data_IF_882210404236
#
_entry.id   IF_882210404236
#
_cell.length_a   1.000
_cell.length_b   1.000
_cell.length_c   1.000
_cell.angle_alpha   90.00
_cell.angle_beta   90.00
_cell.angle_gamma   90.00
#
_symmetry.space_group_name_H-M   'P 1'
#
loop_
_entity.id
_entity.type
_entity.pdbx_description
1 polymer ?
#
# COMPACT_ATOMS: atom_id res chain seq x y z
N UNK A 1 16.28 6.04 32.54
CA UNK A 1 15.96 6.17 30.96
C UNK A 1 14.86 5.02 30.87
N UNK A 2 13.95 5.09 31.03
CA UNK A 2 12.78 3.75 30.20
C UNK A 2 13.26 3.38 28.92
N UNK A 3 13.88 1.99 28.74
CA UNK A 3 13.64 1.54 27.37
C UNK A 3 12.91 0.75 26.91
N UNK A 4 11.44 1.98 26.01
CA UNK A 4 10.66 1.21 25.58
C UNK A 4 10.99 0.16 24.95
N UNK A 5 10.53 -0.98 24.76
CA UNK A 5 10.86 -1.95 24.27
C UNK A 5 9.21 -1.82 22.92
N UNK A 6 9.42 -1.72 21.67
CA UNK A 6 8.32 -1.44 20.59
C UNK A 6 7.38 -3.02 20.81
N UNK A 7 6.09 -2.66 20.88
CA UNK A 7 5.53 -3.96 21.35
C UNK A 7 5.28 -5.28 20.66
N UNK A 8 6.18 -4.93 19.29
CA UNK A 8 6.59 -5.98 18.65
C UNK A 8 8.18 -6.21 18.89
N UNK A 9 8.59 -5.94 19.62
CA UNK A 9 9.92 -6.69 19.79
C UNK A 9 9.94 -8.02 19.89
N UNK A 10 10.07 -8.86 18.95
CA UNK A 10 10.29 -10.56 19.03
C UNK A 10 11.97 -10.43 19.18
N UNK A 11 11.99 -10.45 20.36
CA UNK A 11 13.56 -10.03 21.33
C UNK A 11 14.31 -11.38 20.80
N UNK A 12 14.14 -11.98 20.19
CA UNK A 12 14.71 -13.38 19.77
C UNK A 12 14.94 -13.87 18.43
N UNK A 13 14.50 -13.03 17.27
CA UNK A 13 14.77 -13.64 15.93
C UNK A 13 16.30 -12.79 15.56
N UNK A 14 17.01 -13.07 14.56
CA UNK A 14 18.04 -12.58 13.74
C UNK A 14 17.11 -12.50 12.64
N UNK A 15 17.85 -11.35 11.97
CA UNK A 15 16.92 -10.74 10.73
C UNK A 15 16.94 -11.80 9.49
N UNK A 16 17.47 -12.68 9.29
CA UNK A 16 17.40 -14.11 9.10
C UNK A 16 15.75 -14.69 8.87
N UNK A 17 16.19 -15.38 10.50
CA UNK A 17 14.63 -15.61 11.13
C UNK A 17 13.27 -15.15 10.58
N UNK A 18 13.89 -13.80 11.25
CA UNK A 18 12.91 -12.49 10.57
C UNK A 18 12.08 -12.70 9.24
N UNK A 19 12.68 -12.67 8.07
CA UNK A 19 12.93 -12.90 7.22
C UNK A 19 12.05 -13.98 6.63
N UNK A 20 12.47 -15.30 7.19
CA UNK A 20 12.35 -16.07 6.89
C UNK A 20 10.33 -16.98 7.56
N UNK A 21 10.00 -16.13 8.71
CA UNK A 21 8.93 -16.02 9.42
C UNK A 21 8.28 -14.98 8.81
N UNK A 22 8.79 -13.92 8.07
CA UNK A 22 7.92 -12.91 7.45
C UNK A 22 6.67 -13.30 6.32
N UNK A 23 7.76 -14.26 5.70
CA UNK A 23 7.12 -15.16 3.99
C UNK A 23 6.90 -16.79 4.37
N UNK A 24 6.88 -17.42 5.55
CA UNK A 24 6.45 -18.49 6.03
C UNK A 24 4.60 -18.43 5.45
N UNK A 25 3.68 -17.55 5.10
CA UNK A 25 2.75 -17.24 5.21
C UNK A 25 2.27 -16.84 3.47
N UNK A 26 1.67 -17.78 3.14
CA UNK A 26 1.39 -17.31 1.14
C UNK A 26 0.32 -15.87 1.34
N UNK A 27 1.21 -15.32 0.56
CA UNK A 27 0.15 -13.75 0.49
C UNK A 27 -1.70 -14.27 0.29
N UNK A 28 -1.71 -15.15 -0.52
CA UNK A 28 -3.62 -15.26 -0.48
C UNK A 28 -3.81 -15.52 0.74
N UNK A 29 -3.25 -16.34 1.91
CA UNK A 29 -3.60 -16.79 3.39
C UNK A 29 -3.85 -15.21 4.19
N UNK A 30 -2.45 -14.54 4.26
CA UNK A 30 -2.39 -13.07 4.80
C UNK A 30 -3.62 -12.66 4.49
N UNK A 31 -4.11 -12.46 3.11
CA UNK A 31 -4.94 -11.37 2.53
C UNK A 31 -6.73 -12.20 3.50
N UNK A 32 -6.89 -13.12 3.50
CA UNK A 32 -7.79 -14.04 3.90
C UNK A 32 -7.82 -13.59 5.32
N UNK A 33 -6.88 -13.86 6.45
CA UNK A 33 -6.91 -13.97 7.46
C UNK A 33 -6.73 -11.94 8.17
N UNK A 34 -6.24 -11.36 7.01
CA UNK A 34 -6.66 -9.84 7.67
C UNK A 34 -7.73 -9.21 7.57
N UNK A 35 -8.49 -9.57 6.72
CA UNK A 35 -10.43 -9.26 6.69
C UNK A 35 -10.79 -9.71 8.53
N UNK A 36 -10.58 -10.67 8.65
CA UNK A 36 -11.34 -10.87 9.79
C UNK A 36 -10.81 -10.24 11.10
N UNK A 37 -9.04 -10.03 11.11
CA UNK A 37 -8.13 -9.39 12.09
C UNK A 37 -8.39 -8.16 11.43
N UNK A 38 -9.28 -7.39 10.66
CA UNK A 38 -8.98 -5.89 10.52
C UNK A 38 -10.67 -5.66 11.13
N UNK A 39 -11.57 -6.40 10.83
CA UNK A 39 -13.01 -6.87 12.06
C UNK A 39 -12.73 -6.68 13.60
N UNK A 40 -11.63 -7.30 13.86
CA UNK A 40 -11.42 -7.56 15.21
C UNK A 40 -10.97 -6.29 16.00
N UNK A 41 -9.78 -5.89 15.09
CA UNK A 41 -9.68 -4.19 14.91
C UNK A 41 -10.61 -3.15 15.23
N UNK A 42 -11.22 -3.07 15.01
CA UNK A 42 -12.08 -2.28 14.67
C UNK A 42 -13.17 -2.28 15.47
N UNK A 43 -13.53 -3.15 16.22
CA UNK A 43 -14.62 -3.80 17.24
C UNK A 43 -13.56 -3.47 18.32
N UNK A 44 -12.34 -3.78 18.96
CA UNK A 44 -11.73 -3.19 19.82
C UNK A 44 -11.25 -1.45 19.84
N UNK A 45 -11.83 -0.96 18.79
CA UNK A 45 -11.23 0.88 18.19
C UNK A 45 -13.13 0.98 18.29
N UNK A 46 -13.55 0.61 18.54
CA UNK A 46 -15.14 0.99 18.20
C UNK A 46 -15.06 2.46 18.69
N UNK A 47 -14.88 3.00 20.58
CA UNK A 47 -14.91 4.16 20.52
C UNK A 47 -14.19 5.09 19.78
N UNK A 48 -13.03 5.05 19.19
CA UNK A 48 -12.73 6.10 18.40
C UNK A 48 -12.95 6.26 16.69
N UNK A 49 -13.40 4.56 16.12
CA UNK A 49 -14.02 4.46 15.09
C UNK A 49 -15.25 5.75 15.10
N UNK A 50 -16.26 5.64 15.86
CA UNK A 50 -17.59 6.49 16.25
C UNK A 50 -17.37 7.65 16.47
N UNK A 51 -16.05 7.72 16.79
CA UNK A 51 -16.30 9.54 17.12
C UNK A 51 -15.39 9.84 15.97
N UNK A 52 -14.73 9.29 15.05
CA UNK A 52 -14.20 9.71 14.27
C UNK A 52 -15.29 9.89 12.72
N UNK A 53 -16.44 8.76 12.87
CA UNK A 53 -17.49 8.60 11.75
C UNK A 53 -18.43 9.96 12.18
N UNK A 54 -18.61 10.08 13.03
CA UNK A 54 -19.28 11.52 13.86
C UNK A 54 -18.77 12.78 13.45
N UNK A 55 -17.23 12.91 13.58
CA UNK A 55 -16.97 14.34 12.92
C UNK A 55 -16.74 13.96 11.71
N UNK A 56 -17.17 12.55 10.88
CA UNK A 56 -17.34 12.92 9.38
C UNK A 56 -16.46 12.46 8.33
N UNK A 57 -15.06 11.67 9.44
CA UNK A 57 -13.99 10.63 8.54
C UNK A 57 -14.99 9.71 8.10
N UNK A 58 -14.83 9.28 6.82
CA UNK A 58 -15.25 7.51 6.21
C UNK A 58 -13.75 6.58 6.74
N UNK A 59 -14.54 5.42 7.30
CA UNK A 59 -13.51 4.49 8.14
C UNK A 59 -14.41 3.06 7.27
N UNK A 60 -13.06 2.45 6.92
CA UNK A 60 -13.85 1.05 5.87
C UNK A 60 -12.88 0.06 6.99
N UNK A 61 -13.95 -1.09 7.86
CA UNK A 61 -13.82 -1.84 8.54
C UNK A 61 -13.66 -3.16 8.15
N UNK A 62 -13.23 -3.69 6.85
CA UNK A 62 -12.87 -4.84 6.25
C UNK A 62 -14.24 -5.48 5.75
N UNK A 63 -15.61 -4.72 6.05
CA UNK A 63 -16.76 -5.24 5.29
C UNK A 63 -16.79 -5.47 3.46
N UNK A 64 -15.73 -4.41 3.02
CA UNK A 64 -15.79 -4.85 1.17
C UNK A 64 -15.17 -5.69 1.29
N UNK A 65 -14.45 -6.51 1.54
CA UNK A 65 -13.34 -7.19 1.60
C UNK A 65 -12.32 -7.66 1.69
N UNK A 66 -11.33 -6.66 1.97
CA UNK A 66 -10.37 -5.77 2.18
C UNK A 66 -10.30 -5.57 3.44
N UNK A 67 -9.01 -5.97 3.77
CA UNK A 67 -8.01 -5.80 5.27
C UNK A 67 -7.24 -4.98 5.48
N UNK A 68 -7.03 -5.01 6.48
CA UNK A 68 -5.56 -4.06 6.28
C UNK A 68 -3.98 -4.06 5.70
N UNK A 69 -3.94 -5.44 5.67
CA UNK A 69 -2.71 -6.24 4.93
C UNK A 69 -3.19 -5.73 3.06
N UNK A 70 -4.20 -5.71 2.85
CA UNK A 70 -4.46 -5.30 1.36
C UNK A 70 -4.32 -3.84 1.06
N UNK A 71 -4.41 -3.19 2.08
CA UNK A 71 -4.09 -1.70 1.70
C UNK A 71 -2.82 -1.18 1.90
N UNK A 72 -1.73 -2.31 2.25
CA UNK A 72 -0.86 -2.18 3.08
C UNK A 72 0.30 -2.76 1.99
N UNK A 73 -0.02 -4.21 1.64
CA UNK A 73 0.69 -4.71 1.10
C UNK A 73 0.40 -5.18 -0.59
N UNK A 74 -0.93 -4.75 -0.83
CA UNK A 74 -1.50 -4.43 -2.72
C UNK A 74 -1.67 -3.76 -2.92
N UNK A 75 -2.19 -2.73 -2.04
CA UNK A 75 -2.43 -0.97 -2.69
C UNK A 75 -1.33 -0.16 -2.06
N UNK A 76 -0.43 -0.85 -1.53
CA UNK A 76 0.84 0.42 -1.13
C UNK A 76 0.36 1.55 -0.27
N UNK A 77 -0.79 2.21 -0.08
CA UNK A 77 -1.18 3.29 -0.03
C UNK A 77 -2.83 2.91 0.71
N UNK A 78 -3.35 4.30 0.80
CA UNK A 78 -4.82 4.36 1.02
C UNK A 78 -5.13 4.10 2.60
N UNK A 79 -4.42 4.24 3.45
CA UNK A 79 -4.32 3.83 5.00
C UNK A 79 -3.51 5.22 5.79
N UNK A 80 -4.27 5.00 7.17
CA UNK A 80 -3.52 6.11 8.09
C UNK A 80 -2.97 5.33 9.14
N UNK A 81 -2.39 5.31 9.80
CA UNK A 81 -1.61 5.12 11.17
C UNK A 81 -1.82 6.32 11.99
N UNK A 82 -2.80 5.98 13.39
CA UNK A 82 -2.80 7.12 13.96
C UNK A 82 -1.72 7.33 14.95
N UNK A 83 -0.52 8.56 15.16
CA UNK A 83 0.32 9.29 15.76
C UNK A 83 -0.46 9.98 16.86
N UNK A 84 -1.42 9.75 16.83
CA UNK A 84 -2.50 11.04 17.98
C UNK A 84 -3.36 12.11 17.43
N UNK A 85 -3.74 12.12 15.92
CA UNK A 85 -4.38 13.36 15.38
C UNK A 85 -5.77 12.32 15.40
N UNK A 86 -6.17 11.33 15.33
CA UNK A 86 -7.39 10.50 16.01
C UNK A 86 -8.31 11.26 16.78
N UNK A 87 -7.48 11.75 18.32
CA UNK A 87 -8.49 12.31 19.44
C UNK A 87 -8.48 13.95 18.65
N UNK A 88 -7.33 14.39 18.33
CA UNK A 88 -8.02 16.03 17.55
C UNK A 88 -8.69 15.77 16.53
N UNK A 89 -9.12 14.87 15.75
CA UNK A 89 -10.33 14.50 14.84
C UNK A 89 -11.94 14.77 15.60
N UNK A 90 -11.82 13.79 16.95
CA UNK A 90 -12.76 13.61 17.91
C UNK A 90 -12.84 14.45 18.55
N UNK A 91 -11.98 15.56 19.03
CA UNK A 91 -12.30 16.96 19.52
C UNK A 91 -12.44 17.97 19.08
N UNK A 92 -12.69 18.61 17.64
CA UNK A 92 -13.20 18.95 16.49
C UNK A 92 -12.08 19.73 16.34
N UNK A 93 -10.38 19.32 16.87
CA UNK A 93 -9.68 20.52 16.52
C UNK A 93 -8.93 20.75 15.47
N UNK A 94 -9.14 19.24 14.31
CA UNK A 94 -9.29 19.06 13.55
C UNK A 94 -10.61 19.10 12.68
N UNK A 95 -11.61 19.69 11.74
CA UNK A 95 -12.33 19.93 10.94
C UNK A 95 -12.47 19.26 9.38
N UNK A 96 -13.17 17.40 9.50
CA UNK A 96 -13.59 16.55 8.36
C UNK A 96 -14.13 17.56 7.52
N UNK A 97 -13.56 17.62 6.40
CA UNK A 97 -15.09 17.97 5.34
C UNK A 97 -14.58 16.97 3.87
N UNK A 98 -15.17 16.09 4.22
CA UNK A 98 -15.67 15.06 2.73
C UNK A 98 -16.32 15.94 1.20
N UNK A 99 -16.01 15.55 0.93
CA UNK A 99 -16.35 15.41 -1.00
C UNK A 99 -16.24 14.22 -1.60
N UNK A 100 -17.14 13.33 -1.99
CA UNK A 100 -16.34 12.29 -2.97
C UNK A 100 -15.85 12.92 -4.38
N UNK A 101 -16.85 13.90 -4.86
CA UNK A 101 -15.67 14.53 -6.13
C UNK A 101 -14.88 14.85 -6.30
N UNK A 102 -14.42 15.36 -5.13
CA UNK A 102 -13.03 16.39 -4.68
C UNK A 102 -13.29 17.88 -4.78
N UNK A 103 -12.08 18.55 -4.74
CA UNK A 103 -11.98 20.27 -5.21
C UNK A 103 -12.36 20.77 -6.40
N UNK A 104 -13.50 21.33 -6.30
CA UNK A 104 -13.56 22.01 -8.15
C UNK A 104 -12.36 22.93 -8.48
N UNK A 105 -12.06 24.54 -7.89
CA UNK A 105 -11.44 25.19 -7.88
C UNK A 105 -10.82 25.62 -6.66
N UNK A 106 -9.99 26.05 -6.84
CA UNK A 106 -9.02 27.11 -6.01
C UNK A 106 -9.30 28.41 -5.92
N UNK A 107 -9.24 29.26 -4.67
CA UNK A 107 -9.39 30.83 -4.81
C UNK A 107 -8.26 31.46 -4.23
N UNK A 108 -8.06 32.73 -4.23
CA UNK A 108 -7.24 33.74 -3.28
C UNK A 108 -7.00 32.88 -1.82
N UNK A 109 -8.30 32.91 -1.47
CA UNK A 109 -8.97 32.84 0.10
C UNK A 109 -9.38 31.37 0.05
N UNK A 110 -9.31 30.79 -0.39
CA UNK A 110 -9.29 29.11 -0.16
C UNK A 110 -9.48 28.37 -1.63
N UNK A 111 -10.70 27.72 -1.24
CA UNK A 111 -10.79 25.92 -2.39
C UNK A 111 -12.79 26.21 -2.36
N UNK A 112 -13.74 25.77 -3.11
CA UNK A 112 -14.82 24.95 -3.69
C UNK A 112 -14.46 23.77 -3.85
N UNK A 113 -15.43 22.94 -2.87
CA UNK A 113 -15.59 21.33 -3.21
C UNK A 113 -16.91 21.16 -4.47
N UNK A 114 -16.74 20.29 -5.09
CA UNK A 114 -17.57 19.87 -6.27
C UNK A 114 -19.02 19.68 -5.47
N UNK A 115 -19.28 19.06 -4.30
CA UNK A 115 -20.91 20.01 -3.64
C UNK A 115 -21.32 21.51 -3.33
N UNK A 116 -20.43 21.89 -4.03
CA UNK A 116 -20.65 23.54 -3.67
C UNK A 116 -20.03 24.21 -2.51
N UNK A 117 -19.72 23.18 -1.73
CA UNK A 117 -19.02 24.01 -0.03
C UNK A 117 -17.50 24.72 -0.94
N UNK A 118 -18.04 26.20 0.26
CA UNK A 118 -16.80 26.87 -0.49
C UNK A 118 -15.93 26.34 1.57
N UNK A 119 -14.74 26.41 1.27
CA UNK A 119 -13.82 26.37 2.66
C UNK A 119 -12.56 27.40 2.33
N UNK A 120 -12.63 28.07 3.14
CA UNK A 120 -11.25 29.23 3.51
C UNK A 120 -10.13 28.93 4.43
N UNK A 121 -9.20 29.21 3.58
CA UNK A 121 -7.90 28.73 3.90
C UNK A 121 -6.68 29.78 3.50
N UNK A 122 -5.70 30.36 4.35
CA UNK A 122 -4.63 31.18 3.85
C UNK A 122 -3.40 30.19 3.09
N UNK A 123 -3.42 28.80 3.45
CA UNK A 123 -2.33 27.65 2.63
C UNK A 123 -3.42 26.78 2.71
N UNK A 124 -3.31 25.95 1.37
CA UNK A 124 -3.52 24.46 0.99
C UNK A 124 -2.50 23.78 0.83
N UNK A 125 -2.36 22.96 1.95
CA UNK A 125 -1.54 21.52 1.24
C UNK A 125 -1.79 20.16 0.28
N UNK A 126 -1.26 20.06 -0.71
CA UNK A 126 -1.79 18.90 -1.30
C UNK A 126 -0.78 17.72 -1.14
N UNK A 127 -1.74 16.92 0.08
CA UNK A 127 -1.96 15.42 0.13
C UNK A 127 -1.87 14.47 -0.25
N UNK A 128 -2.42 14.84 -1.72
CA UNK A 128 -2.82 14.04 -2.77
C UNK A 128 -1.67 12.15 -3.00
N UNK A 129 -1.06 11.90 -2.33
CA UNK A 129 -0.29 10.60 -2.69
C UNK A 129 0.59 10.67 -4.13
N UNK A 130 0.39 9.38 -4.35
CA UNK A 130 1.70 9.45 -5.29
C UNK A 130 1.12 8.27 -6.60
N UNK A 131 1.74 8.51 -8.20
CA UNK A 131 1.09 8.29 -9.13
C UNK A 131 1.72 6.44 -8.91
N UNK A 132 0.90 5.51 -9.67
CA UNK A 132 1.12 4.32 -9.32
C UNK A 132 2.34 3.90 -10.50
N UNK A 133 3.40 3.10 -9.79
CA UNK A 133 4.76 2.43 -10.34
C UNK A 133 4.80 2.48 -11.87
N UNK A 134 3.68 2.11 -12.83
CA UNK A 134 3.77 1.89 -14.27
C UNK A 134 3.66 2.67 -14.85
N UNK A 135 2.89 4.33 -14.44
CA UNK A 135 3.43 5.67 -14.84
C UNK A 135 4.94 6.08 -15.18
N UNK A 136 5.54 5.63 -14.22
CA UNK A 136 7.16 6.27 -13.97
C UNK A 136 7.66 4.75 -15.06
N UNK A 137 7.28 3.84 -15.10
CA UNK A 137 7.56 2.70 -16.40
C UNK A 137 7.34 3.18 -17.94
N UNK A 138 6.40 3.94 -18.01
CA UNK A 138 5.56 4.26 -19.04
C UNK A 138 6.78 5.29 -19.41
N UNK A 139 6.52 6.58 -18.28
CA UNK A 139 7.78 7.80 -18.79
C UNK A 139 9.36 7.35 -19.18
N UNK A 140 9.97 6.24 -18.49
CA UNK A 140 11.02 5.69 -18.92
C UNK A 140 11.34 5.11 -19.85
N UNK A 141 10.33 3.78 -20.11
CA UNK A 141 10.51 2.48 -21.55
C UNK A 141 9.53 2.84 -22.69
N UNK A 142 8.70 3.89 -22.32
CA UNK A 142 7.75 4.36 -23.76
C UNK A 142 6.52 3.20 -23.45
N UNK A 143 5.25 3.93 -23.85
CA UNK A 143 3.45 2.89 -23.85
C UNK A 143 4.03 1.74 -24.96
N UNK A 144 5.05 1.22 -25.52
CA UNK A 144 5.12 0.26 -26.29
C UNK A 144 5.68 -1.23 -25.10
N UNK A 145 6.27 -0.61 -24.22
CA UNK A 145 6.69 -1.48 -23.47
C UNK A 145 5.42 -1.99 -22.65
N UNK A 146 4.55 -1.25 -21.98
CA UNK A 146 3.70 -1.07 -21.01
C UNK A 146 2.41 -1.97 -21.74
N UNK A 147 2.31 -1.55 -22.75
CA UNK A 147 1.17 -2.58 -23.69
C UNK A 147 1.32 -3.66 -23.85
N UNK A 148 3.31 -4.35 -23.37
CA UNK A 148 3.74 -6.04 -23.55
C UNK A 148 3.56 -6.18 -22.09
N UNK A 149 3.31 -5.44 -21.07
CA UNK A 149 3.53 -6.17 -19.59
C UNK A 149 2.68 -7.24 -19.41
N UNK A 150 2.86 -8.54 -18.63
CA UNK A 150 1.87 -9.25 -18.22
C UNK A 150 1.90 -9.25 -16.89
N UNK A 151 0.25 -8.65 -16.49
CA UNK A 151 -0.56 -8.45 -15.45
C UNK A 151 0.83 -7.74 -14.38
N UNK A 152 1.18 -6.34 -14.79
CA UNK A 152 2.73 -5.74 -14.26
C UNK A 152 1.77 -5.29 -12.80
N UNK A 153 2.06 -5.35 -11.67
CA UNK A 153 1.78 -5.24 -10.55
C UNK A 153 0.14 -5.56 -9.36
N UNK A 154 -0.26 -6.48 -10.56
CA UNK A 154 -1.35 -7.04 -10.16
C UNK A 154 -1.31 -8.12 -9.61
N UNK A 155 -2.01 -9.20 -9.29
CA UNK A 155 -2.42 -10.17 -8.61
C UNK A 155 -2.52 -11.09 -9.59
N UNK A 156 -1.91 -12.43 -9.35
CA UNK A 156 -2.07 -13.91 -10.44
C UNK A 156 -2.96 -14.47 -10.09
N UNK A 157 -3.65 -15.25 -10.52
CA UNK A 157 -4.28 -16.47 -9.52
C UNK A 157 -4.33 -17.19 -8.49
N UNK A 158 -2.80 -17.18 -8.42
CA UNK A 158 -2.33 -17.78 -7.20
C UNK A 158 -2.16 -16.38 -6.14
N UNK A 159 -2.73 -15.49 -6.69
CA UNK A 159 -2.74 -13.95 -5.42
C UNK A 159 -1.01 -13.58 -5.27
N UNK A 160 -0.05 -13.85 -6.19
CA UNK A 160 0.91 -13.54 -5.65
C UNK A 160 1.18 -12.10 -7.15
N UNK A 161 2.40 -11.36 -6.90
CA UNK A 161 2.27 -10.34 -7.13
C UNK A 161 3.05 -10.06 -8.62
N UNK A 162 2.59 -10.08 -9.77
CA UNK A 162 3.21 -10.01 -11.29
C UNK A 162 3.84 -8.94 -11.73
N UNK A 163 4.69 -9.07 -12.54
CA UNK A 163 5.98 -8.03 -12.94
C UNK A 163 7.47 -7.50 -11.37
N UNK A 164 6.62 -7.65 -9.97
CA UNK A 164 7.23 -7.24 -9.16
C UNK A 164 8.26 -8.96 -8.57
N UNK A 165 9.56 -8.41 -9.12
CA UNK A 165 10.20 -9.44 -8.52
C UNK A 165 10.15 -11.22 -9.38
N UNK A 166 9.57 -10.93 -10.23
CA UNK A 166 9.18 -11.46 -11.09
C UNK A 166 9.22 -11.53 -12.76
N UNK A 167 9.02 -12.07 -13.47
CA UNK A 167 9.04 -11.76 -15.13
C UNK A 167 7.69 -10.74 -15.49
N UNK A 168 8.20 -9.82 -16.53
CA UNK A 168 7.34 -8.82 -16.91
C UNK A 168 6.43 -8.61 -17.96
N UNK A 169 6.87 -10.20 -18.70
CA UNK A 169 6.71 -10.53 -19.96
C UNK A 169 7.48 -9.82 -21.33
N UNK A 170 8.40 -8.72 -20.66
CA UNK A 170 9.25 -8.21 -21.41
C UNK A 170 10.47 -8.73 -21.51
N UNK A 171 10.99 -9.25 -22.75
CA UNK A 171 12.43 -9.69 -22.36
C UNK A 171 13.69 -8.87 -22.21
N UNK A 172 14.70 -9.03 -21.24
CA UNK A 172 14.78 -7.82 -21.17
C UNK A 172 15.00 -6.95 -19.62
N UNK A 173 13.47 -7.04 -18.98
CA UNK A 173 12.95 -6.25 -18.26
C UNK A 173 12.91 -7.11 -16.92
N UNK A 174 13.38 -6.53 -16.20
CA UNK A 174 13.06 -6.79 -14.69
C UNK A 174 12.78 -5.85 -13.55
N UNK A 175 11.83 -5.71 -13.01
CA UNK A 175 11.03 -4.57 -11.96
C UNK A 175 11.52 -5.05 -10.89
N UNK A 176 12.36 -4.46 -9.89
CA UNK A 176 12.69 -4.38 -8.32
C UNK A 176 11.75 -2.87 -7.62
N UNK A 177 11.29 -3.60 -6.26
CA UNK A 177 10.42 -2.65 -5.77
C UNK A 177 10.04 -2.81 -4.42
N UNK A 178 10.07 -2.21 -3.44
CA UNK A 178 9.25 -2.56 -2.10
C UNK A 178 10.39 -1.74 -0.66
N UNK A 179 9.95 -2.28 0.15
CA UNK A 179 10.93 -1.75 1.68
C UNK A 179 12.38 -2.93 1.60
N UNK A 180 13.20 -2.66 2.36
CA UNK A 180 14.16 -3.43 2.61
C UNK A 180 13.96 -4.92 2.73
N UNK A 181 13.16 -5.36 3.55
CA UNK A 181 12.22 -6.61 3.83
C UNK A 181 12.21 -7.25 2.07
N UNK A 182 11.62 -6.58 1.41
CA UNK A 182 11.42 -7.67 -0.12
C UNK A 182 12.79 -7.73 -0.77
N UNK A 183 13.61 -6.40 -0.34
CA UNK A 183 14.70 -6.64 -1.03
C UNK A 183 15.53 -7.70 -0.91
N UNK A 184 16.16 -8.24 0.82
CA UNK A 184 16.59 -8.94 1.19
C UNK A 184 15.96 -10.45 0.78
N UNK A 185 14.60 -10.24 0.89
CA UNK A 185 14.66 -11.64 0.10
C UNK A 185 14.29 -12.36 -1.36
N UNK A 186 13.79 -11.12 -2.40
CA UNK A 186 13.61 -11.51 -3.55
C UNK A 186 15.07 -11.05 -4.41
N UNK A 187 16.33 -10.41 -4.17
CA UNK A 187 17.14 -9.55 -4.92
C UNK A 187 17.60 -11.18 -5.08
N UNK A 188 18.02 -12.23 -4.59
CA UNK A 188 19.15 -13.64 -4.72
C UNK A 188 18.05 -14.22 -5.36
N UNK A 189 16.79 -14.73 -5.43
CA UNK A 189 15.97 -15.52 -6.42
C UNK A 189 15.91 -14.45 -7.72
N UNK A 190 15.95 -13.69 -7.85
CA UNK A 190 15.92 -12.76 -8.95
C UNK A 190 17.29 -12.80 -9.68
N UNK A 191 18.40 -12.56 -8.86
CA UNK A 191 19.66 -12.60 -9.61
C UNK A 191 19.62 -14.10 -10.34
N UNK A 192 19.04 -15.11 -9.33
CA UNK A 192 19.68 -15.96 -9.70
C UNK A 192 18.34 -17.14 -11.20
N UNK A 193 17.63 -15.72 -10.91
CA UNK A 193 16.54 -16.16 -12.54
C UNK A 193 17.31 -15.21 -13.61
N UNK A 194 17.67 -14.44 -13.40
CA UNK A 194 18.49 -13.68 -14.53
C UNK A 194 19.55 -14.49 -14.87
N UNK A 195 20.39 -14.96 -13.84
CA UNK A 195 21.42 -15.64 -14.68
C UNK A 195 21.41 -16.83 -14.97
N UNK A 196 20.20 -17.66 -15.02
CA UNK A 196 19.26 -18.68 -15.61
C UNK A 196 18.95 -18.87 -16.89
N UNK A 197 18.33 -17.45 -17.14
CA UNK A 197 17.81 -16.97 -18.49
C UNK A 197 19.20 -16.44 -19.71
N UNK A 198 20.23 -15.98 -19.09
CA UNK A 198 21.15 -15.88 -19.70
C UNK A 198 22.20 -16.51 -20.31
N UNK A 199 21.95 -17.99 -19.54
CA UNK A 199 22.80 -19.13 -19.58
C UNK A 199 21.88 -20.09 -20.40
N UNK A 200 20.83 -19.50 -20.68
CA UNK A 200 19.95 -20.40 -21.50
C UNK A 200 19.55 -21.95 -21.05
N UNK A 201 19.67 -21.66 -19.47
CA UNK A 201 18.61 -22.28 -18.52
C UNK A 201 17.17 -22.54 -18.04
N UNK A 202 16.65 -21.09 -18.27
CA UNK A 202 15.21 -20.66 -17.90
C UNK A 202 14.69 -20.24 -19.56
N UNK A 203 14.38 -20.49 -20.03
CA UNK A 203 14.15 -20.19 -21.99
C UNK A 203 12.39 -19.68 -21.77
N UNK A 204 11.76 -20.43 -20.61
CA UNK A 204 10.05 -19.79 -20.35
C UNK A 204 9.97 -18.59 -19.58
N UNK A 205 11.10 -18.27 -18.59
CA UNK A 205 11.07 -17.48 -17.89
C UNK A 205 10.14 -16.25 -18.19
N UNK A 206 9.96 -15.56 -19.57
CA UNK A 206 8.91 -14.25 -19.47
C UNK A 206 7.61 -14.98 -20.38
N UNK A 207 7.55 -16.44 -20.32
CA UNK A 207 5.84 -16.81 -20.65
C UNK A 207 4.88 -16.64 -19.37
#
# INVERSE_FOLDING_TARGET
>A
MVQRHPIFSISRLSTEEADIVGNAIPLALIRRMSIGLTQAMAKNDKTVHDGLKKAGLEIKEGEDGYGLADYQLIKGGQYYIDQGANQMIIDGKIRVQRCKEGVREFHSDGLVLKNGTKLEADVVVLATGFEQNITTVEKLLGSDVVNRLDGFANLDPEQERSGWWRATGVPGFWYMTGSFMMCRQFSLPLALQIAAVEKGLNKSYYD
#
